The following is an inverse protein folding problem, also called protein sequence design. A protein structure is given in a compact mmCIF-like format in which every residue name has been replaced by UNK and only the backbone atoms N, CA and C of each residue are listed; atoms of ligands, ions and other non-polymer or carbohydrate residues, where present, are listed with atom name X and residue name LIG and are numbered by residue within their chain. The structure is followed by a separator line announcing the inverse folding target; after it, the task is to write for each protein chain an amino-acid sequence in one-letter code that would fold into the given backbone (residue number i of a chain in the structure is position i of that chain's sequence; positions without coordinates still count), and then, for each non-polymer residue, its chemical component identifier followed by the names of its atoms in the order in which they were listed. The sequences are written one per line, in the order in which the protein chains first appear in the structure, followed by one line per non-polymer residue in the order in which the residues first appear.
data_IF_489906763083
#
_entry.id   IF_489906763083
#
_cell.length_a   1.000
_cell.length_b   1.000
_cell.length_c   1.000
_cell.angle_alpha   90.00
_cell.angle_beta   90.00
_cell.angle_gamma   90.00
#
_symmetry.space_group_name_H-M   'P 1'
#
loop_
_entity.id
_entity.type
_entity.pdbx_description
1 polymer ?
#
# COMPACT_ATOMS: atom_id res chain seq x y z
N UNK A 1 -7.87 2.23 -20.51
CA UNK A 1 -7.26 3.44 -19.95
C UNK A 1 -8.19 3.39 -19.21
N UNK A 2 -8.18 3.84 -17.98
CA UNK A 2 -8.97 4.02 -16.99
C UNK A 2 -8.78 5.21 -16.02
N UNK A 3 -9.01 6.57 -16.79
CA UNK A 3 -8.81 7.63 -16.23
C UNK A 3 -9.44 7.41 -14.46
N UNK A 4 -8.87 8.23 -13.46
CA UNK A 4 -9.82 8.84 -12.35
C UNK A 4 -10.39 9.46 -12.84
N UNK A 5 -11.89 8.85 -12.66
CA UNK A 5 -12.98 9.38 -13.26
C UNK A 5 -13.46 10.60 -11.73
N UNK A 6 -12.78 11.81 -12.09
CA UNK A 6 -13.07 12.76 -11.25
C UNK A 6 -14.42 13.26 -11.98
N UNK A 7 -15.45 12.96 -10.64
CA UNK A 7 -16.59 13.55 -10.96
C UNK A 7 -16.21 15.04 -10.43
N UNK A 8 -17.01 15.79 -12.05
CA UNK A 8 -17.25 17.08 -11.52
C UNK A 8 -18.18 17.19 -10.41
N UNK A 9 -18.28 17.78 -9.40
CA UNK A 9 -19.41 17.93 -8.32
C UNK A 9 -19.46 19.50 -8.03
N UNK A 10 -21.00 19.78 -8.31
CA UNK A 10 -21.07 21.59 -8.06
C UNK A 10 -21.90 20.83 -5.97
N UNK A 11 -21.41 21.58 -5.52
CA UNK A 11 -21.88 21.84 -3.96
C UNK A 11 -21.77 23.29 -3.27
N UNK A 12 -23.30 23.25 -2.88
CA UNK A 12 -23.94 24.32 -2.20
C UNK A 12 -23.74 24.20 -0.72
N UNK A 13 -22.87 24.97 -0.09
CA UNK A 13 -23.30 25.05 1.50
C UNK A 13 -24.32 26.41 1.68
N UNK A 14 -25.11 25.48 2.88
CA UNK A 14 -26.00 26.85 2.49
C UNK A 14 -26.22 26.67 4.65
N UNK A 15 -26.17 27.47 5.28
CA UNK A 15 -26.31 27.61 6.52
C UNK A 15 -26.77 28.91 7.63
N UNK A 16 -27.80 28.44 8.12
CA UNK A 16 -28.04 29.20 8.84
C UNK A 16 -26.71 30.04 9.88
N UNK A 17 -27.06 31.18 9.70
CA UNK A 17 -26.15 32.16 10.50
C UNK A 17 -26.37 31.90 12.32
N UNK A 18 -27.48 31.69 12.66
CA UNK A 18 -27.91 31.58 14.05
C UNK A 18 -27.54 29.84 14.66
N UNK A 19 -27.02 29.07 13.42
CA UNK A 19 -26.70 27.52 13.61
C UNK A 19 -25.67 27.36 14.87
N UNK A 20 -24.87 27.90 15.76
CA UNK A 20 -24.17 27.99 16.85
C UNK A 20 -24.56 28.68 17.47
N UNK A 21 -25.84 29.58 17.49
CA UNK A 21 -26.37 30.32 18.55
C UNK A 21 -27.32 29.46 19.64
N UNK A 22 -27.12 29.17 21.13
CA UNK A 22 -27.71 29.16 21.94
C UNK A 22 -29.28 29.05 22.12
N UNK A 23 -30.50 28.16 22.53
CA UNK A 23 -31.94 28.46 22.62
C UNK A 23 -31.95 29.59 23.75
N UNK A 24 -31.13 30.21 23.99
CA UNK A 24 -31.69 31.47 25.25
C UNK A 24 -30.95 32.94 24.32
N UNK A 25 -30.12 32.75 23.79
CA UNK A 25 -29.83 33.98 22.65
C UNK A 25 -30.41 33.77 21.76
N UNK A 26 -31.18 32.92 20.84
CA UNK A 26 -32.05 32.31 19.90
C UNK A 26 -33.53 33.09 20.16
N UNK A 27 -33.78 32.93 21.40
CA UNK A 27 -34.74 33.72 22.04
C UNK A 27 -34.79 35.36 21.94
N UNK A 28 -33.81 35.67 22.72
CA UNK A 28 -33.87 37.03 22.61
C UNK A 28 -33.28 37.62 21.28
N UNK A 29 -33.06 37.35 20.07
CA UNK A 29 -32.55 37.67 18.59
C UNK A 29 -34.55 37.45 18.26
N UNK A 30 -35.42 36.66 18.48
CA UNK A 30 -36.56 36.61 18.03
C UNK A 30 -37.27 37.81 18.77
N UNK A 31 -37.15 38.33 19.49
CA UNK A 31 -37.13 39.97 20.32
C UNK A 31 -37.13 41.08 19.29
N UNK A 32 -35.83 40.93 18.76
CA UNK A 32 -35.15 42.08 17.54
C UNK A 32 -35.34 41.72 16.39
N UNK A 33 -37.26 41.41 15.94
CA UNK A 33 -37.26 41.22 14.53
C UNK A 33 -36.51 41.76 13.11
N UNK A 34 -36.42 43.19 13.47
CA UNK A 34 -36.10 43.57 12.43
C UNK A 34 -34.24 43.28 12.35
N UNK A 35 -33.59 43.76 13.04
CA UNK A 35 -32.26 42.41 13.22
C UNK A 35 -31.98 41.07 13.00
N UNK A 36 -32.76 40.35 12.92
CA UNK A 36 -33.34 39.06 12.86
C UNK A 36 -33.46 39.06 11.21
N UNK A 37 -34.05 39.59 10.57
CA UNK A 37 -34.43 39.47 9.44
C UNK A 37 -33.73 39.80 8.39
N UNK A 38 -32.67 40.38 9.08
CA UNK A 38 -31.08 40.76 8.25
C UNK A 38 -30.08 39.54 8.17
N UNK A 39 -30.30 38.51 8.77
CA UNK A 39 -29.71 37.48 9.33
C UNK A 39 -30.44 36.12 7.75
N UNK A 40 -29.38 36.34 6.82
CA UNK A 40 -29.89 35.22 5.74
C UNK A 40 -29.11 34.27 5.72
N UNK A 41 -29.45 33.49 4.99
CA UNK A 41 -28.21 31.52 5.06
C UNK A 41 -26.90 32.15 4.92
N UNK A 42 -25.99 31.99 4.87
CA UNK A 42 -24.94 32.18 4.40
C UNK A 42 -24.40 31.23 3.56
N UNK A 43 -24.54 31.35 2.19
CA UNK A 43 -23.83 30.40 1.00
C UNK A 43 -23.10 30.17 0.63
N UNK A 44 -21.68 29.30 0.62
CA UNK A 44 -20.43 28.70 -0.22
C UNK A 44 -20.78 27.85 -1.18
N UNK A 45 -20.47 28.32 -2.44
CA UNK A 45 -20.47 27.73 -3.98
C UNK A 45 -18.69 27.01 -4.35
N UNK A 46 -19.12 25.69 -4.85
CA UNK A 46 -17.58 25.25 -5.33
C UNK A 46 -17.99 24.28 -6.08
N UNK A 47 -17.09 24.20 -7.36
CA UNK A 47 -17.24 22.97 -8.28
C UNK A 47 -15.79 22.70 -8.16
N UNK A 48 -15.91 21.35 -7.82
CA UNK A 48 -14.79 20.44 -7.68
C UNK A 48 -14.62 19.17 -8.53
N UNK A 49 -13.78 18.79 -9.13
CA UNK A 49 -13.52 17.36 -9.73
C UNK A 49 -13.11 16.71 -8.56
N UNK A 50 -13.64 15.82 -7.45
CA UNK A 50 -13.45 14.76 -6.96
C UNK A 50 -13.73 13.46 -7.21
N UNK A 51 -13.32 12.48 -6.49
CA UNK A 51 -13.62 11.22 -6.26
C UNK A 51 -14.69 10.96 -5.92
N UNK A 52 -15.57 10.42 -6.74
CA UNK A 52 -16.98 10.18 -5.99
C UNK A 52 -17.43 9.14 -4.86
N UNK A 53 -16.11 8.10 -5.52
CA UNK A 53 -15.91 7.29 -3.58
C UNK A 53 -16.06 7.97 -2.56
N UNK A 54 -15.14 8.47 -2.09
CA UNK A 54 -14.45 9.57 -1.16
C UNK A 54 -15.26 10.59 -0.97
N UNK A 55 -15.67 11.40 -1.96
CA UNK A 55 -16.32 12.62 -1.37
C UNK A 55 -17.54 12.51 -2.26
N UNK A 56 -18.72 12.77 -1.86
CA UNK A 56 -20.03 13.33 -2.41
C UNK A 56 -20.50 14.49 -1.54
N UNK A 57 -21.97 14.72 -2.31
CA UNK A 57 -22.36 16.36 -1.94
C UNK A 57 -22.81 17.04 -0.65
N UNK A 58 -23.12 15.70 0.11
CA UNK A 58 -23.01 15.70 1.25
C UNK A 58 -22.01 15.43 2.38
N UNK A 59 -20.95 14.96 2.06
CA UNK A 59 -19.88 15.12 2.43
C UNK A 59 -19.08 16.24 2.39
N UNK A 60 -18.76 16.87 1.59
CA UNK A 60 -18.32 18.13 0.85
C UNK A 60 -18.60 19.21 1.40
N UNK A 61 -20.28 19.22 1.87
CA UNK A 61 -21.11 19.84 2.27
C UNK A 61 -20.41 20.45 3.90
N UNK A 62 -20.56 18.63 4.02
CA UNK A 62 -20.18 18.51 5.59
C UNK A 62 -18.77 19.01 6.29
N UNK A 63 -17.87 18.66 5.24
CA UNK A 63 -16.38 19.03 5.65
C UNK A 63 -16.57 20.96 5.34
N UNK A 64 -16.96 21.78 4.52
CA UNK A 64 -17.01 22.70 4.17
C UNK A 64 -17.83 23.79 5.14
N UNK A 65 -18.61 22.76 5.63
CA UNK A 65 -19.47 23.50 7.48
C UNK A 65 -18.27 23.76 8.54
N UNK A 66 -17.39 22.18 8.49
CA UNK A 66 -16.86 21.96 9.63
C UNK A 66 -15.76 23.19 9.49
N UNK A 67 -14.92 23.11 8.15
CA UNK A 67 -13.83 24.44 8.28
C UNK A 67 -14.50 25.75 8.59
N UNK A 68 -15.79 26.26 8.29
CA UNK A 68 -16.06 27.46 8.53
C UNK A 68 -16.77 27.42 9.91
N UNK A 69 -16.79 26.71 10.54
CA UNK A 69 -17.87 26.66 12.01
C UNK A 69 -17.07 27.09 12.99
N UNK A 70 -16.04 27.43 12.87
CA UNK A 70 -15.54 28.41 14.48
C UNK A 70 -15.75 29.95 13.88
N UNK A 71 -15.97 30.48 12.31
CA UNK A 71 -16.54 32.23 12.36
C UNK A 71 -17.85 32.04 12.73
N UNK A 72 -19.39 31.14 13.01
CA UNK A 72 -20.31 30.57 13.49
C UNK A 72 -20.27 30.86 14.69
N UNK A 73 -19.73 30.37 15.45
CA UNK A 73 -18.53 30.36 16.97
C UNK A 73 -18.95 31.74 17.26
N UNK A 74 -17.65 32.40 16.70
CA UNK A 74 -17.04 34.09 16.78
C UNK A 74 -18.57 34.84 16.49
N UNK A 75 -19.37 34.37 15.29
CA UNK A 75 -20.78 34.96 15.49
C UNK A 75 -21.71 34.93 16.59
N UNK A 76 -21.79 33.94 17.09
CA UNK A 76 -23.00 33.28 18.38
C UNK A 76 -21.94 34.45 19.48
N UNK A 77 -20.98 34.18 19.77
CA UNK A 77 -19.98 34.90 20.72
C UNK A 77 -20.23 36.39 20.46
N UNK A 78 -20.37 37.00 19.45
CA UNK A 78 -20.42 38.85 18.97
C UNK A 78 -22.37 39.18 19.42
N UNK A 79 -23.35 37.84 19.27
CA UNK A 79 -24.70 37.97 19.68
C UNK A 79 -24.89 38.15 21.19
N UNK A 80 -23.91 37.39 21.99
CA UNK A 80 -23.64 37.49 23.20
C UNK A 80 -23.66 38.48 23.29
N UNK A 81 -22.32 38.60 22.98
CA UNK A 81 -21.63 40.10 23.25
C UNK A 81 -22.66 41.37 23.70
N UNK A 82 -23.15 41.40 22.27
CA UNK A 82 -24.17 42.74 22.12
C UNK A 82 -25.41 42.95 23.04
N UNK A 83 -26.20 41.61 22.79
CA UNK A 83 -27.33 40.81 24.43
C UNK A 83 -26.37 41.71 25.36
N UNK A 84 -25.81 41.48 26.30
CA UNK A 84 -25.31 42.14 27.42
C UNK A 84 -24.95 42.74 27.22
N UNK A 85 -24.48 43.91 26.41
CA UNK A 85 -24.37 45.31 26.24
C UNK A 85 -25.38 46.31 26.47
N UNK A 86 -26.67 45.41 25.87
CA UNK A 86 -28.15 46.22 25.79
C UNK A 86 -28.68 45.98 27.15
N UNK A 87 -28.12 44.73 28.27
CA UNK A 87 -28.58 44.43 29.21
C UNK A 87 -27.80 45.09 30.47
N UNK A 88 -26.63 45.68 30.07
CA UNK A 88 -25.75 46.21 30.90
C UNK A 88 -26.41 47.92 30.79
N UNK A 89 -26.75 48.38 30.09
CA UNK A 89 -27.49 49.44 29.45
C UNK A 89 -26.07 50.47 28.61
N UNK A 90 -25.06 49.42 28.30
CA UNK A 90 -23.66 50.14 27.72
C UNK A 90 -24.44 50.58 25.68
N UNK A 91 -25.66 50.33 25.68
CA UNK A 91 -26.01 50.07 24.71
C UNK A 91 -27.16 50.63 24.28
N UNK A 92 -27.89 51.31 23.20
CA UNK A 92 -29.46 51.62 23.16
C UNK A 92 -29.27 50.70 22.31
N UNK A 93 -30.74 50.06 22.50
CA UNK A 93 -31.70 49.07 21.30
C UNK A 93 -31.56 49.36 20.24
N UNK A 94 -31.68 50.65 19.54
CA UNK A 94 -31.25 50.67 18.20
C UNK A 94 -30.04 50.67 17.53
N UNK A 95 -28.81 50.42 18.27
CA UNK A 95 -27.77 50.23 18.11
C UNK A 95 -27.34 48.55 17.58
N UNK A 96 -28.47 47.82 18.24
CA UNK A 96 -28.35 46.31 18.13
C UNK A 96 -28.46 46.05 16.44
N UNK A 97 -29.08 46.77 15.72
CA UNK A 97 -29.41 46.29 14.29
C UNK A 97 -27.91 46.71 13.75
N UNK A 98 -27.35 47.36 13.69
CA UNK A 98 -26.08 48.39 13.17
C UNK A 98 -25.16 47.25 13.74
N UNK A 99 -24.95 46.84 14.35
CA UNK A 99 -23.99 45.65 15.69
C UNK A 99 -23.78 44.37 14.61
N UNK A 100 -25.06 43.75 14.85
CA UNK A 100 -25.57 42.77 14.35
C UNK A 100 -25.32 42.94 12.78
N UNK A 101 -25.77 43.99 11.97
CA UNK A 101 -24.96 43.84 10.92
C UNK A 101 -23.79 43.86 10.63
N UNK A 102 -22.70 44.31 11.41
CA UNK A 102 -21.19 44.08 10.67
C UNK A 102 -20.93 42.73 11.38
N UNK A 103 -21.29 42.05 12.22
CA UNK A 103 -21.21 40.73 12.90
C UNK A 103 -21.75 39.76 11.82
N UNK A 104 -22.56 40.09 10.97
CA UNK A 104 -22.78 39.02 10.36
C UNK A 104 -22.56 39.59 8.94
N UNK A 105 -21.73 40.69 8.51
CA UNK A 105 -21.01 40.94 7.22
C UNK A 105 -19.67 40.18 7.36
N UNK A 106 -18.82 40.30 8.63
CA UNK A 106 -17.65 39.75 8.73
C UNK A 106 -17.97 38.06 8.53
N UNK A 107 -19.12 37.33 9.43
CA UNK A 107 -19.97 35.85 9.06
C UNK A 107 -19.48 35.55 7.64
N UNK A 108 -20.39 36.58 6.76
CA UNK A 108 -20.46 36.09 5.40
C UNK A 108 -19.31 36.02 4.94
N UNK A 109 -18.37 37.11 5.08
CA UNK A 109 -16.92 37.10 4.14
C UNK A 109 -16.29 36.22 4.74
N UNK A 110 -16.19 35.97 6.42
CA UNK A 110 -15.25 34.55 6.86
C UNK A 110 -15.33 33.62 6.26
N UNK A 111 -16.77 33.08 6.61
CA UNK A 111 -17.07 31.57 6.57
C UNK A 111 -17.19 31.56 5.28
N UNK A 112 -17.02 32.13 4.57
CA UNK A 112 -17.62 31.52 2.98
C UNK A 112 -15.96 31.52 2.41
N UNK A 113 -14.63 32.55 2.81
CA UNK A 113 -13.18 31.79 2.83
C UNK A 113 -13.17 30.53 3.62
N UNK A 114 -13.18 30.63 4.66
CA UNK A 114 -12.96 29.33 5.01
C UNK A 114 -13.92 28.13 4.79
N UNK A 115 -14.56 28.09 4.15
CA UNK A 115 -15.63 27.06 3.22
C UNK A 115 -14.68 26.65 1.82
N UNK A 116 -14.09 28.10 1.17
CA UNK A 116 -13.83 27.70 0.05
C UNK A 116 -12.32 27.34 -0.21
N UNK A 117 -11.64 27.46 0.95
CA UNK A 117 -10.65 27.02 0.98
C UNK A 117 -10.56 25.06 1.51
N UNK A 118 -11.43 25.32 2.08
CA UNK A 118 -11.61 23.72 2.75
C UNK A 118 -11.83 22.93 1.11
N UNK A 119 -12.63 23.46 0.34
CA UNK A 119 -13.45 22.75 -1.21
C UNK A 119 -11.68 22.76 -2.07
N UNK A 120 -11.18 23.74 -1.60
CA UNK A 120 -9.36 23.55 -2.16
C UNK A 120 -9.17 21.84 -1.50
N UNK A 121 -8.85 22.33 -0.21
CA UNK A 121 -8.36 21.05 0.31
C UNK A 121 -8.89 20.01 0.17
N UNK A 122 -9.91 19.59 0.21
CA UNK A 122 -10.50 18.63 -0.64
C UNK A 122 -10.17 18.01 -2.07
N UNK A 123 -10.03 18.94 -3.10
CA UNK A 123 -9.79 18.85 -4.09
C UNK A 123 -8.18 18.78 -4.28
N UNK A 124 -7.68 19.09 -3.13
CA UNK A 124 -5.84 18.47 -3.14
C UNK A 124 -5.84 16.89 -2.86
N UNK A 125 -6.58 16.90 -1.76
CA UNK A 125 -6.57 15.54 -1.20
C UNK A 125 -7.71 14.45 -2.36
N UNK A 126 -7.27 14.03 -3.32
CA UNK A 126 -7.81 13.35 -4.01
C UNK A 126 -7.15 11.76 -4.73
N UNK A 127 -7.63 11.48 -3.19
CA UNK A 127 -7.42 10.21 -3.07
C UNK A 127 -6.16 9.84 -2.79
N UNK A 128 -5.92 9.14 -1.15
CA UNK A 128 -4.59 8.96 -0.77
C UNK A 128 -3.71 7.93 -1.28
N UNK A 129 -3.36 8.09 -2.30
CA UNK A 129 -2.58 7.02 -3.20
C UNK A 129 -1.32 7.11 -2.29
N UNK A 130 -0.74 7.88 -1.48
CA UNK A 130 0.41 7.99 -0.78
C UNK A 130 0.70 6.58 -0.14
N UNK A 131 0.12 5.78 0.64
CA UNK A 131 -0.19 4.62 1.15
C UNK A 131 0.27 3.27 0.21
N UNK A 132 -0.72 3.35 -0.80
CA UNK A 132 -0.53 2.27 -1.70
C UNK A 132 0.75 2.44 -2.88
N UNK A 133 1.26 3.59 -2.80
CA UNK A 133 2.49 3.75 -3.96
C UNK A 133 3.71 3.25 -2.80
N UNK A 134 3.43 4.03 -1.94
CA UNK A 134 4.12 3.62 -0.73
C UNK A 134 5.07 1.85 -0.90
N UNK A 135 3.61 1.24 -0.75
CA UNK A 135 3.73 0.29 -0.44
C UNK A 135 3.95 -0.84 -1.43
N UNK A 136 3.57 -0.14 -2.56
CA UNK A 136 3.61 -0.65 -4.38
C UNK A 136 4.94 -0.73 -4.30
N UNK A 137 6.11 0.56 -4.03
CA UNK A 137 7.42 0.82 -4.58
C UNK A 137 8.73 0.26 -3.36
N UNK A 138 8.06 -0.20 -2.30
CA UNK A 138 8.14 -1.05 -1.70
C UNK A 138 8.65 -2.74 -1.60
N UNK A 139 7.53 -3.55 -2.05
CA UNK A 139 7.55 -4.46 -2.61
C UNK A 139 8.44 -4.75 -3.94
N UNK A 140 8.08 -3.74 -5.03
CA UNK A 140 9.18 -4.13 -5.59
C UNK A 140 9.89 -4.05 -6.10
N UNK A 141 10.58 -2.72 -5.02
CA UNK A 141 11.96 -2.77 -4.59
C UNK A 141 12.34 -3.67 -3.87
N UNK A 142 12.26 -4.82 -2.82
CA UNK A 142 12.42 -6.03 -2.59
C UNK A 142 12.47 -7.47 -3.40
N UNK A 143 11.06 -7.39 -4.40
CA UNK A 143 11.72 -8.31 -5.34
C UNK A 143 12.74 -7.64 -6.36
N UNK A 144 12.78 -6.28 -7.15
CA UNK A 144 14.43 -5.99 -7.46
C UNK A 144 15.69 -6.94 -7.17
N UNK A 145 15.82 -7.09 -6.05
CA UNK A 145 16.97 -7.34 -5.01
C UNK A 145 16.95 -8.59 -5.35
N UNK A 146 16.33 -9.62 -5.90
CA UNK A 146 16.50 -11.08 -6.08
C UNK A 146 16.82 -11.15 -7.25
N UNK A 147 18.18 -11.95 -7.37
CA UNK A 147 18.79 -12.53 -8.62
C UNK A 147 17.83 -13.59 -8.77
N UNK A 148 16.62 -13.47 -9.51
CA UNK A 148 16.19 -14.90 -10.13
C UNK A 148 16.82 -15.46 -11.16
N UNK A 149 17.82 -15.05 -11.64
CA UNK A 149 18.64 -16.08 -12.50
C UNK A 149 19.53 -16.81 -11.60
N UNK A 150 19.25 -16.99 -10.74
CA UNK A 150 20.63 -17.38 -9.85
C UNK A 150 20.30 -17.97 -8.43
N UNK A 151 18.74 -18.24 -8.27
CA UNK A 151 17.84 -18.73 -6.85
C UNK A 151 18.24 -20.34 -7.08
N UNK A 152 18.15 -20.79 -8.06
CA UNK A 152 18.58 -22.44 -8.34
C UNK A 152 19.80 -22.80 -8.71
N UNK A 153 20.13 -21.83 -10.47
CA UNK A 153 21.04 -22.67 -11.07
C UNK A 153 22.10 -22.70 -10.34
N UNK A 154 22.94 -21.58 -9.36
CA UNK A 154 24.14 -21.28 -8.83
C UNK A 154 23.83 -22.45 -7.75
N UNK A 155 23.05 -22.88 -6.84
CA UNK A 155 23.21 -24.02 -5.76
C UNK A 155 22.97 -25.18 -6.30
N UNK A 156 22.37 -25.85 -7.59
CA UNK A 156 22.26 -26.56 -8.15
C UNK A 156 23.77 -26.92 -8.71
N UNK A 157 24.46 -25.95 -9.24
CA UNK A 157 25.60 -26.47 -9.46
C UNK A 157 26.70 -26.75 -8.66
N UNK A 158 26.29 -25.98 -7.19
CA UNK A 158 27.45 -26.79 -6.45
C UNK A 158 27.23 -27.99 -6.11
N UNK A 159 25.93 -28.57 -5.98
CA UNK A 159 25.52 -29.73 -5.35
C UNK A 159 25.43 -30.75 -6.01
N UNK A 160 25.30 -30.63 -7.65
CA UNK A 160 25.98 -31.71 -8.47
C UNK A 160 27.57 -31.55 -8.49
N UNK A 161 27.94 -30.96 -8.82
CA UNK A 161 29.46 -31.08 -8.43
C UNK A 161 29.62 -31.72 -7.08
N UNK A 162 29.81 -31.32 -6.15
CA UNK A 162 29.70 -32.11 -4.85
C UNK A 162 29.24 -33.80 -4.56
N UNK A 163 27.96 -34.10 -5.11
CA UNK A 163 27.75 -35.23 -5.66
C UNK A 163 28.53 -36.10 -6.51
N UNK A 164 28.88 -35.71 -7.74
CA UNK A 164 29.62 -36.22 -8.63
C UNK A 164 31.08 -36.24 -7.99
N UNK A 165 31.43 -35.47 -6.95
CA UNK A 165 32.77 -36.04 -6.77
C UNK A 165 32.85 -37.15 -5.36
N UNK A 166 31.35 -37.17 -4.90
CA UNK A 166 31.21 -37.60 -3.56
C UNK A 166 31.24 -39.41 -4.54
N UNK A 167 30.75 -39.17 -5.74
CA UNK A 167 30.40 -40.56 -6.61
C UNK A 167 31.46 -41.55 -7.23
N UNK A 168 32.33 -40.45 -7.46
CA UNK A 168 33.60 -40.98 -7.61
C UNK A 168 34.94 -41.58 -6.70
N UNK A 169 34.73 -41.09 -5.77
CA UNK A 169 35.05 -41.42 -4.22
C UNK A 169 34.45 -42.53 -4.01
N UNK A 170 33.09 -43.08 -4.19
CA UNK A 170 32.84 -44.18 -3.62
C UNK A 170 32.88 -45.48 -4.78
N UNK A 171 33.17 -44.58 -5.52
CA UNK A 171 33.42 -45.89 -6.90
C UNK A 171 34.53 -46.70 -6.61
N UNK A 172 35.54 -45.64 -6.13
CA UNK A 172 37.29 -46.29 -6.01
C UNK A 172 37.57 -46.71 -4.75
N UNK A 173 36.18 -46.35 -3.80
CA UNK A 173 36.99 -47.22 -2.54
C UNK A 173 35.97 -48.60 -2.49
N UNK A 174 34.90 -48.59 -3.68
CA UNK A 174 34.66 -50.35 -3.93
C UNK A 174 35.33 -51.18 -3.96
N UNK A 175 36.09 -50.45 -4.80
CA UNK A 175 37.60 -51.58 -5.00
C UNK A 175 37.99 -52.32 -4.13
N UNK A 176 38.51 -51.83 -3.01
CA UNK A 176 38.72 -52.78 -1.93
C UNK A 176 38.24 -53.29 -1.13
N UNK A 177 38.00 -54.63 -1.13
CA UNK A 177 37.23 -55.44 0.25
C UNK A 177 37.26 -54.87 1.36
N UNK A 178 36.24 -54.56 1.82
CA UNK A 178 35.99 -54.32 3.23
C UNK A 178 36.18 -52.50 3.50
N UNK A 179 36.54 -51.81 2.74
CA UNK A 179 36.65 -50.63 3.01
C UNK A 179 35.24 -49.84 3.57
N UNK A 180 34.89 -49.24 4.84
CA UNK A 180 34.17 -48.46 5.22
C UNK A 180 35.19 -47.02 4.51
N UNK A 181 34.13 -46.01 4.07
CA UNK A 181 35.26 -44.74 3.47
C UNK A 181 35.52 -44.10 4.77
N UNK A 182 36.75 -43.60 5.23
CA UNK A 182 37.37 -42.90 6.22
C UNK A 182 36.56 -41.93 6.85
N UNK A 183 35.82 -42.55 8.06
CA UNK A 183 34.89 -41.53 8.71
C UNK A 183 35.96 -40.88 9.18
N UNK A 184 36.21 -39.36 9.21
CA UNK A 184 36.50 -38.10 9.44
C UNK A 184 36.87 -36.79 8.78
N UNK A 185 36.41 -35.86 8.70
CA UNK A 185 37.25 -34.89 8.04
C UNK A 185 35.91 -34.27 7.10
N UNK A 186 35.24 -32.99 7.19
CA UNK A 186 34.39 -32.28 6.12
C UNK A 186 35.33 -32.28 4.94
N UNK A 187 35.05 -33.18 4.24
CA UNK A 187 36.18 -32.82 2.86
C UNK A 187 35.62 -31.61 2.08
N UNK A 188 36.40 -31.03 1.69
CA UNK A 188 35.67 -29.64 0.49
C UNK A 188 34.64 -30.03 -0.84
N UNK A 189 34.35 -31.21 -0.58
CA UNK A 189 32.91 -31.45 -1.02
C UNK A 189 31.65 -31.28 -0.58
N UNK A 190 32.09 -31.76 1.15
CA UNK A 190 30.73 -31.71 1.82
C UNK A 190 30.27 -29.98 2.15
N UNK A 191 31.68 -28.92 2.30
CA UNK A 191 31.40 -27.63 2.68
C UNK A 191 30.72 -27.03 1.55
N UNK A 192 30.30 -27.94 -0.31
CA UNK A 192 30.05 -27.08 -1.22
C UNK A 192 28.94 -27.20 -1.13
N UNK A 193 28.07 -28.45 -0.03
CA UNK A 193 26.37 -28.61 -0.05
C UNK A 193 26.32 -28.05 0.76
N UNK A 194 27.09 -27.42 2.00
CA UNK A 194 26.51 -26.39 3.26
C UNK A 194 26.38 -24.88 2.19
N UNK A 195 27.54 -24.70 1.57
CA UNK A 195 27.10 -23.98 0.86
C UNK A 195 26.16 -23.38 -0.16
N UNK A 196 25.90 -24.48 -0.66
CA UNK A 196 24.76 -24.56 -1.59
C UNK A 196 23.51 -24.59 -1.13
N UNK A 197 22.97 -25.14 0.45
CA UNK A 197 22.14 -24.80 1.03
C UNK A 197 22.06 -23.69 1.70
N UNK A 198 22.81 -22.89 2.37
CA UNK A 198 23.18 -21.63 2.52
C UNK A 198 22.76 -20.78 2.03
N UNK A 199 23.22 -20.67 0.36
CA UNK A 199 23.20 -19.75 -0.99
C UNK A 199 21.26 -19.71 -1.43
N UNK A 200 20.58 -21.19 -1.27
CA UNK A 200 19.30 -21.56 -1.72
C UNK A 200 18.75 -20.79 -0.25
N UNK A 201 18.69 -20.87 0.54
CA UNK A 201 17.74 -20.47 2.07
C UNK A 201 17.90 -18.93 1.72
N UNK A 202 19.04 -18.46 1.61
CA UNK A 202 19.20 -17.24 1.55
C UNK A 202 18.31 -16.39 0.40
N UNK A 203 19.12 -16.66 -1.08
CA UNK A 203 18.58 -16.17 -2.09
C UNK A 203 16.65 -17.02 -2.09
N UNK A 204 16.54 -17.85 -1.97
CA UNK A 204 14.87 -18.69 -1.89
C UNK A 204 14.09 -18.11 -0.97
N UNK A 205 14.17 -17.77 0.32
CA UNK A 205 13.54 -17.06 1.34
C UNK A 205 13.64 -15.73 1.01
N UNK A 206 14.43 -15.01 0.50
CA UNK A 206 14.56 -13.51 -0.25
C UNK A 206 13.37 -13.48 -1.30
N UNK A 207 13.34 -14.28 -2.23
CA UNK A 207 12.83 -14.48 -3.16
C UNK A 207 11.27 -14.77 -3.00
N UNK A 208 11.21 -15.92 -2.05
CA UNK A 208 9.95 -16.28 -1.44
C UNK A 208 9.44 -14.95 -0.72
N UNK A 209 9.85 -14.30 -0.10
CA UNK A 209 9.31 -13.28 0.78
C UNK A 209 9.14 -11.67 0.16
N UNK A 210 9.82 -11.55 -0.82
CA UNK A 210 9.77 -10.22 -2.06
C UNK A 210 8.52 -10.80 -2.59
N UNK A 211 8.46 -11.94 -3.37
CA UNK A 211 6.96 -12.39 -3.79
C UNK A 211 5.73 -12.70 -2.93
N UNK A 212 5.89 -13.03 -2.29
CA UNK A 212 4.90 -12.66 -0.27
C UNK A 212 3.99 -11.46 -0.99
N UNK A 213 5.29 -10.35 -0.11
CA UNK A 213 5.09 -9.36 -0.16
C UNK A 213 3.97 -8.26 -1.02
N UNK A 214 4.74 -8.83 -1.92
CA UNK A 214 4.47 -7.96 -3.62
C UNK A 214 2.68 -8.70 -3.51
N UNK A 215 2.54 -9.97 -3.50
CA UNK A 215 0.93 -10.50 -3.88
C UNK A 215 0.28 -9.81 -2.17
N UNK A 216 0.49 -9.78 -1.46
CA UNK A 216 0.02 -9.20 -0.33
C UNK A 216 0.34 -7.83 -0.26
N UNK A 217 0.66 -7.20 -0.83
CA UNK A 217 0.45 -5.63 -1.43
C UNK A 217 -0.55 -5.51 -2.12
N UNK A 218 -0.55 -6.29 -3.48
CA UNK A 218 -1.66 -6.35 -4.75
C UNK A 218 -3.01 -6.71 -3.77
N UNK A 219 -2.95 -7.54 -2.75
CA UNK A 219 -4.72 -8.23 -2.38
C UNK A 219 -4.87 -6.87 -1.45
N UNK A 220 -3.91 -6.23 -0.66
CA UNK A 220 -4.80 -4.75 0.15
C UNK A 220 -4.78 -3.61 -0.68
N UNK A 221 -3.91 -3.63 -2.12
CA UNK A 221 -4.59 -2.53 -2.70
C UNK A 221 -5.44 -2.54 -3.50
N UNK A 222 -5.87 -4.24 -4.28
CA UNK A 222 -6.89 -3.83 -4.64
C UNK A 222 -8.45 -4.15 -4.17
N UNK A 223 -8.13 -4.42 -2.79
CA UNK A 223 -9.38 -4.44 -2.10
C UNK A 223 -9.48 -2.88 -1.42
N UNK A 224 -8.63 -1.76 -1.77
CA UNK A 224 -8.67 -0.09 -0.67
C UNK A 224 -9.20 -0.11 -2.03
N UNK A 225 -10.95 0.47 -1.46
CA UNK A 225 -11.98 1.15 -2.07
C UNK A 225 -11.36 2.68 -1.93
N UNK A 226 -10.14 3.17 -1.67
CA UNK A 226 -9.92 4.80 -1.61
C UNK A 226 -8.70 4.86 -2.71
N UNK A 227 -8.18 3.79 -3.12
CA UNK A 227 -6.69 4.07 -3.95
C UNK A 227 -7.84 4.02 -5.74
N UNK A 228 -6.90 4.75 -5.97
CA UNK A 228 -7.06 4.93 -7.31
C UNK A 228 -7.08 3.74 -8.82
N UNK A 229 -8.35 3.89 -9.28
CA UNK A 229 -9.22 2.63 -10.02
C UNK A 229 -7.08 1.88 -10.76
N UNK A 230 -6.49 2.69 -10.96
CA UNK A 230 -5.24 2.41 -12.12
C UNK A 230 -4.19 1.68 -10.75
N UNK A 231 -4.38 1.75 -9.53
CA UNK A 231 -3.48 0.90 -8.77
C UNK A 231 -4.36 -0.17 -8.44
N UNK A 232 -5.35 -0.13 -8.19
CA UNK A 232 -6.47 -1.28 -8.21
C UNK A 232 -6.53 -2.40 -9.25
N UNK A 233 -6.55 -1.80 -10.49
CA UNK A 233 -5.91 -2.42 -11.83
C UNK A 233 -4.73 -2.96 -11.68
N UNK A 234 -3.61 -2.29 -11.55
CA UNK A 234 -2.35 -2.89 -11.41
C UNK A 234 -2.89 -4.12 -10.52
N UNK A 235 -2.97 -3.94 -9.25
CA UNK A 235 -2.74 -4.93 -8.11
C UNK A 235 -3.53 -6.24 -8.25
N UNK A 236 -5.02 -6.03 -9.38
CA UNK A 236 -6.17 -7.02 -9.62
C UNK A 236 -5.21 -8.17 -10.72
N UNK A 237 -4.29 -7.37 -11.70
CA UNK A 237 -3.12 -8.15 -12.78
C UNK A 237 -2.45 -8.98 -12.14
N UNK A 238 -1.54 -8.56 -11.00
CA UNK A 238 -0.79 -9.34 -10.22
C UNK A 238 -1.66 -10.29 -9.22
N UNK A 239 -2.88 -10.36 -8.88
CA UNK A 239 -3.82 -11.33 -8.44
C UNK A 239 -4.20 -12.29 -9.39
N UNK A 240 -4.66 -12.09 -10.29
CA UNK A 240 -5.08 -12.50 -11.55
C UNK A 240 -4.27 -13.33 -12.68
N UNK A 241 -3.93 -12.32 -13.79
CA UNK A 241 -2.80 -12.79 -14.53
C UNK A 241 -1.46 -13.38 -14.22
N UNK A 242 -1.25 -12.85 -12.95
CA UNK A 242 0.69 -13.10 -12.64
C UNK A 242 0.32 -14.17 -11.75
N UNK A 243 -0.42 -14.08 -10.76
CA UNK A 243 -0.47 -14.84 -9.60
C UNK A 243 0.25 -16.71 -10.21
N UNK A 244 -0.63 -16.98 -11.19
CA UNK A 244 -0.25 -18.41 -11.52
C UNK A 244 1.28 -19.02 -11.88
N UNK A 245 1.62 -17.53 -12.52
CA UNK A 245 3.42 -17.59 -12.72
C UNK A 245 3.99 -17.60 -11.20
N UNK A 246 3.74 -16.34 -10.31
CA UNK A 246 4.58 -16.64 -8.64
C UNK A 246 4.17 -17.66 -8.45
N UNK A 247 2.98 -18.42 -8.17
CA UNK A 247 2.66 -20.10 -7.31
C UNK A 247 3.65 -21.05 -8.20
N UNK A 248 3.48 -20.75 -9.32
CA UNK A 248 4.78 -22.14 -9.56
C UNK A 248 6.18 -21.84 -9.72
N UNK A 249 6.33 -20.28 -9.32
CA UNK A 249 7.55 -20.20 -8.83
C UNK A 249 7.86 -20.93 -7.42
N UNK A 250 7.08 -20.54 -6.31
CA UNK A 250 7.03 -20.78 -4.96
C UNK A 250 6.96 -22.29 -4.86
N UNK A 251 6.19 -22.84 -5.75
CA UNK A 251 6.22 -24.25 -5.53
C UNK A 251 7.37 -25.00 -5.96
N UNK A 252 8.33 -24.41 -6.97
CA UNK A 252 9.38 -25.08 -7.34
C UNK A 252 10.59 -24.55 -6.17
N UNK A 253 10.22 -23.78 -5.63
CA UNK A 253 11.15 -23.44 -4.38
C UNK A 253 11.42 -24.62 -3.37
N UNK A 254 10.06 -24.90 -2.82
CA UNK A 254 10.05 -25.85 -2.29
C UNK A 254 10.18 -27.23 -2.80
N UNK A 255 9.96 -27.36 -3.72
CA UNK A 255 10.87 -28.57 -4.35
C UNK A 255 12.17 -28.71 -4.26
N UNK A 256 12.72 -27.84 -4.89
CA UNK A 256 14.28 -27.90 -5.07
C UNK A 256 15.00 -27.86 -3.83
N UNK A 257 14.14 -27.14 -2.68
CA UNK A 257 14.78 -27.18 -1.20
C UNK A 257 14.42 -28.49 -1.03
N UNK A 258 13.65 -29.29 -0.81
CA UNK A 258 13.91 -30.85 -0.77
C UNK A 258 14.45 -32.04 -1.29
N UNK A 259 14.66 -31.51 -2.52
CA UNK A 259 15.93 -32.46 -3.23
C UNK A 259 17.16 -31.77 -2.83
N UNK A 260 17.37 -30.37 -2.41
CA UNK A 260 18.93 -30.20 -1.36
C UNK A 260 19.30 -30.75 -0.11
N UNK A 261 17.81 -30.86 0.61
CA UNK A 261 17.93 -31.67 1.73
C UNK A 261 18.04 -33.35 1.23
N UNK A 262 17.62 -33.70 0.35
CA UNK A 262 17.81 -35.13 0.00
C UNK A 262 19.58 -35.23 0.07
N UNK A 263 19.52 -34.15 -1.15
CA UNK A 263 21.46 -34.47 -1.54
C UNK A 263 22.39 -33.92 0.07
N UNK A 264 21.91 -33.40 0.81
CA UNK A 264 23.09 -33.37 2.18
C UNK A 264 22.67 -34.44 2.76
N UNK A 265 21.34 -35.01 2.86
CA UNK A 265 21.24 -36.25 4.05
C UNK A 265 22.15 -37.52 3.76
N UNK A 266 22.04 -37.52 1.77
CA UNK A 266 22.78 -38.33 0.84
C UNK A 266 24.48 -38.18 1.57
N UNK A 267 25.04 -37.13 1.73
CA UNK A 267 26.63 -36.90 1.76
C UNK A 267 27.00 -36.94 3.11
N UNK A 268 25.93 -36.75 4.39
CA UNK A 268 25.96 -36.77 5.61
C UNK A 268 25.78 -38.62 5.62
N UNK A 269 25.29 -39.27 4.92
CA UNK A 269 25.11 -40.98 4.93
C UNK A 269 26.77 -41.51 4.63
N UNK A 270 27.21 -42.29 6.23
CA UNK A 270 28.44 -42.79 5.99
C UNK A 270 28.25 -44.05 5.25
N UNK A 271 27.91 -44.55 4.40
CA UNK A 271 27.21 -45.27 3.62
C UNK A 271 26.81 -45.14 2.13
N UNK A 272 27.01 -43.57 1.92
CA UNK A 272 26.11 -43.24 0.49
C UNK A 272 27.34 -44.07 -0.50
N UNK A 273 26.90 -44.10 -1.72
CA UNK A 273 26.72 -44.73 -2.82
C UNK A 273 26.64 -44.24 -4.32
N UNK A 274 28.04 -44.50 -4.86
CA UNK A 274 28.14 -43.55 -6.55
C UNK A 274 26.51 -44.04 -7.33
N UNK A 275 25.97 -45.11 -6.85
CA UNK A 275 24.55 -45.03 -7.38
C UNK A 275 23.42 -44.29 -7.00
N UNK A 276 23.24 -44.01 -5.34
CA UNK A 276 22.55 -43.08 -4.81
C UNK A 276 22.96 -41.57 -5.12
N UNK A 277 23.94 -41.56 -4.99
CA UNK A 277 24.77 -40.03 -5.76
C UNK A 277 24.24 -39.83 -7.05
N UNK A 278 24.70 -40.47 -8.12
CA UNK A 278 24.42 -39.75 -9.22
C UNK A 278 22.93 -40.44 -9.73
N UNK A 279 21.98 -41.13 -8.99
CA UNK A 279 20.63 -40.81 -9.35
C UNK A 279 20.57 -39.25 -8.67
N UNK A 280 20.59 -38.84 -7.04
CA UNK A 280 20.13 -37.52 -7.31
C UNK A 280 20.58 -36.46 -8.12
N UNK A 281 22.26 -36.18 -8.46
CA UNK A 281 22.65 -35.57 -10.34
C UNK A 281 21.44 -35.70 -10.90
N UNK A 282 21.23 -36.91 -11.74
CA UNK A 282 20.21 -36.87 -12.25
C UNK A 282 18.53 -36.29 -12.27
N UNK A 283 18.61 -36.35 -10.75
CA UNK A 283 17.01 -35.33 -10.35
C UNK A 283 17.11 -33.94 -10.56
N UNK A 284 18.57 -33.61 -10.18
CA UNK A 284 18.75 -31.92 -10.40
C UNK A 284 18.59 -31.71 -12.00
N UNK A 285 19.61 -32.31 -12.43
CA UNK A 285 19.69 -31.90 -13.69
C UNK A 285 18.13 -32.08 -14.22
N UNK A 286 17.73 -33.08 -14.38
CA UNK A 286 16.02 -32.47 -14.59
C UNK A 286 15.36 -31.77 -14.10
N UNK A 287 15.49 -30.66 -12.49
CA UNK A 287 15.14 -29.73 -12.02
C UNK A 287 15.75 -28.60 -12.98
N UNK A 288 16.27 -28.54 -14.03
CA UNK A 288 16.96 -27.49 -14.90
C UNK A 288 16.06 -26.87 -15.46
N UNK A 289 14.32 -27.28 -15.90
CA UNK A 289 13.31 -26.46 -16.33
C UNK A 289 13.37 -25.54 -15.28
N UNK A 290 13.11 -25.37 -14.25
CA UNK A 290 12.86 -24.71 -13.10
C UNK A 290 13.47 -23.15 -13.28
N UNK A 291 14.58 -23.31 -14.11
CA UNK A 291 15.03 -22.35 -13.92
C UNK A 291 14.86 -21.47 -15.02
N UNK A 292 13.86 -21.94 -15.88
CA UNK A 292 12.90 -21.19 -17.23
C UNK A 292 11.88 -20.61 -16.31
N UNK A 293 11.50 -20.84 -14.95
CA UNK A 293 10.23 -20.98 -14.38
C UNK A 293 10.69 -19.38 -13.61
N UNK A 294 11.62 -19.27 -12.76
CA UNK A 294 12.76 -18.45 -12.02
C UNK A 294 12.84 -16.92 -13.28
N UNK A 295 13.70 -17.21 -14.46
CA UNK A 295 13.67 -16.26 -15.33
C UNK A 295 12.36 -15.53 -15.89
N UNK A 296 11.23 -16.59 -16.55
CA UNK A 296 9.99 -15.64 -16.47
C UNK A 296 9.45 -14.90 -14.99
N UNK A 297 9.25 -15.83 -14.01
CA UNK A 297 8.96 -14.36 -12.75
C UNK A 297 10.09 -13.41 -12.56
N UNK A 298 11.43 -13.49 -12.80
CA UNK A 298 12.11 -11.99 -12.91
C UNK A 298 11.47 -11.37 -13.89
N UNK A 299 11.42 -11.92 -15.23
CA UNK A 299 11.17 -10.88 -16.53
C UNK A 299 9.41 -10.17 -15.85
N UNK A 300 8.65 -10.86 -15.51
CA UNK A 300 7.31 -10.31 -14.83
C UNK A 300 7.40 -9.58 -13.95
N UNK A 301 8.04 -9.51 -12.73
CA UNK A 301 8.69 -9.04 -11.88
C UNK A 301 9.31 -7.15 -12.85
N UNK A 302 9.78 -7.39 -13.85
CA UNK A 302 11.11 -5.94 -14.46
C UNK A 302 9.52 -5.37 -14.90
N UNK A 303 8.35 -6.29 -16.16
CA UNK A 303 7.28 -5.82 -16.49
C UNK A 303 6.53 -4.77 -15.08
N UNK A 304 5.97 -5.42 -14.44
CA UNK A 304 4.93 -5.12 -13.12
C UNK A 304 5.63 -3.76 -12.67
N UNK A 305 7.05 -3.64 -12.64
CA UNK A 305 7.75 -2.36 -12.04
C UNK A 305 7.89 -1.06 -13.21
N UNK A 306 8.19 -1.84 -14.29
CA UNK A 306 7.79 -0.38 -15.47
C UNK A 306 6.49 -0.40 -15.53
N UNK A 307 5.31 -0.98 -15.69
CA UNK A 307 3.92 -0.37 -15.57
C UNK A 307 3.58 0.22 -13.94
N UNK A 308 4.46 -0.27 -13.00
CA UNK A 308 4.10 1.27 -11.83
C UNK A 308 4.48 1.94 -11.84
N UNK A 309 5.49 1.96 -12.56
CA UNK A 309 6.22 4.08 -12.75
C UNK A 309 5.83 4.29 -13.31
N UNK A 310 4.39 3.80 -14.52
CA UNK A 310 3.71 4.62 -15.19
C UNK A 310 2.65 5.07 -14.47
N UNK A 311 2.61 4.03 -13.55
CA UNK A 311 1.40 4.86 -12.72
C UNK A 311 1.32 5.56 -11.58
N UNK A 312 2.51 5.57 -10.95
CA UNK A 312 3.65 6.46 -10.04
C UNK A 312 3.42 7.88 -11.21
N UNK A 313 4.14 7.98 -12.08
CA UNK A 313 4.22 9.49 -12.71
C UNK A 313 2.90 9.49 -12.74
N UNK A 314 1.62 9.24 -13.05
CA UNK A 314 0.41 9.43 -13.56
C UNK A 314 -0.36 9.92 -12.46
N UNK A 315 -0.33 9.34 -10.80
CA UNK A 315 -0.95 10.06 -9.54
C UNK A 315 -0.30 10.81 -8.57
N UNK A 316 1.29 11.25 -8.91
CA UNK A 316 1.48 12.07 -8.81
C UNK A 316 1.37 13.20 -9.37
#
# INVERSE_FOLDING_TARGET
MGTSDLKDIKVTMKVDPTKEVDDKLGKWLKEQPKAKSMLKPIEAKAKLAVDPRKWNDKKITDAMYAGARMEFQIFAQRVHDIKTAVEKGKKKPGDVEGDLKKAYDKLKRYASVAAEDTAKEIEADKGDNAKALRQGKAALREAAKVDFGKVFSGPRSLTIDALNDAAKAAADDSGKAGGNAPAKGRTSTDKRIDTAQSDFRKSGKNAEAAIEYLVKMAKDTAKNKDASPLLRSFAEDIRKAQKAGLDKFASALGLFGKLLDQAEAEMNDPKKTARTCTKIVGELEKFKSVDTVSQKAGTTIKKLEADFRKIEKELK
#
